data_IF_513140323109
#
_entry.id   IF_513140323109
#
_cell.length_a   1.000
_cell.length_b   1.000
_cell.length_c   1.000
_cell.angle_alpha   90.00
_cell.angle_beta   90.00
_cell.angle_gamma   90.00
#
_symmetry.space_group_name_H-M   'P 1'
#
loop_
_entity.id
_entity.type
_entity.pdbx_description
1 polymer ?
#
# COMPACT_ATOMS: atom_id res chain seq x y z
N UNK A 1 17.70 2.54 6.33
CA UNK A 1 16.91 2.10 5.87
C UNK A 1 16.66 3.22 4.35
N UNK A 2 16.16 2.75 3.39
CA UNK A 2 15.95 3.31 2.46
C UNK A 2 14.60 3.80 3.00
N UNK A 3 13.92 5.33 1.67
CA UNK A 3 12.64 5.17 2.07
C UNK A 3 11.64 4.51 1.50
N UNK A 4 11.73 3.48 0.45
CA UNK A 4 11.31 2.63 0.09
C UNK A 4 10.43 1.20 0.85
N UNK A 5 12.26 0.82 1.74
CA UNK A 5 12.04 0.09 3.01
C UNK A 5 11.01 0.61 3.79
N UNK A 6 11.03 1.68 4.32
CA UNK A 6 10.02 2.38 5.04
C UNK A 6 8.47 1.93 4.67
N UNK A 7 8.33 2.99 3.61
CA UNK A 7 7.20 2.67 2.57
C UNK A 7 6.42 0.70 3.10
N UNK A 8 7.07 -0.29 2.65
CA UNK A 8 7.26 -1.05 2.29
C UNK A 8 6.59 -1.66 3.80
N UNK A 9 7.58 -1.51 4.81
CA UNK A 9 6.75 -1.66 5.90
C UNK A 9 5.63 -1.12 6.61
N UNK A 10 5.66 -0.18 6.48
CA UNK A 10 4.39 0.16 7.07
C UNK A 10 3.02 -0.06 5.93
N UNK A 11 3.30 -0.19 5.14
CA UNK A 11 1.99 -0.72 4.32
C UNK A 11 2.20 -2.35 4.43
N UNK A 12 2.82 -2.93 4.97
CA UNK A 12 2.90 -4.24 4.89
C UNK A 12 2.19 -4.55 6.21
N UNK A 13 2.33 -3.90 7.28
CA UNK A 13 2.36 -3.47 8.71
C UNK A 13 0.58 -3.23 8.74
N UNK A 14 0.35 -2.46 7.92
CA UNK A 14 -1.26 -2.11 8.05
C UNK A 14 -1.88 -3.28 7.42
N UNK A 15 -1.46 -3.49 6.05
CA UNK A 15 -2.32 -5.04 5.22
C UNK A 15 -2.38 -6.04 6.23
N UNK A 16 -1.17 -6.46 7.49
CA UNK A 16 -1.38 -7.29 7.97
C UNK A 16 -2.49 -7.25 8.98
N UNK A 17 -2.47 -6.36 9.61
CA UNK A 17 -3.47 -5.72 10.58
C UNK A 17 -4.88 -6.05 10.21
N UNK A 18 -5.06 -5.54 9.01
CA UNK A 18 -6.55 -5.26 8.06
C UNK A 18 -6.98 -6.62 7.78
N UNK A 19 -5.79 -7.61 7.23
CA UNK A 19 -6.49 -9.19 7.26
C UNK A 19 -5.70 -10.34 7.20
N UNK A 20 -5.58 -10.19 8.77
CA UNK A 20 -5.29 -10.58 10.20
C UNK A 20 -3.80 -11.90 9.80
N UNK A 21 -2.94 -11.08 8.50
CA UNK A 21 -2.01 -11.97 8.00
C UNK A 21 -0.91 -12.53 9.03
N UNK A 22 -0.09 -12.83 8.62
CA UNK A 22 1.37 -12.87 9.15
C UNK A 22 2.73 -12.08 7.95
N UNK A 23 3.36 -11.80 8.68
CA UNK A 23 4.39 -11.20 8.17
C UNK A 23 5.31 -11.91 7.31
N UNK A 24 5.25 -13.08 7.05
CA UNK A 24 5.49 -14.64 6.76
C UNK A 24 5.08 -14.65 5.75
N UNK A 25 3.78 -14.39 5.60
CA UNK A 25 2.59 -14.48 4.39
C UNK A 25 2.62 -13.27 3.89
N UNK A 26 2.91 -12.37 4.22
CA UNK A 26 2.95 -11.10 3.20
C UNK A 26 4.53 -11.27 2.34
N UNK A 27 3.72 -10.85 1.03
CA UNK A 27 4.96 -10.76 -0.22
C UNK A 27 4.50 -9.61 -1.07
N UNK A 28 5.95 -8.76 -1.72
CA UNK A 28 5.77 -7.65 -2.36
C UNK A 28 5.18 -8.13 -3.80
N UNK A 29 4.64 -9.37 -4.14
CA UNK A 29 3.95 -9.13 -5.46
C UNK A 29 2.63 -9.68 -5.32
N UNK A 30 2.12 -9.63 -3.92
CA UNK A 30 0.77 -10.10 -4.02
C UNK A 30 -0.10 -8.73 -4.46
N UNK A 31 -0.98 -8.92 -5.13
CA UNK A 31 -2.30 -7.36 -5.87
C UNK A 31 -3.08 -7.03 -4.56
N UNK A 32 -3.60 -6.25 -4.24
CA UNK A 32 -4.79 -5.58 -3.76
C UNK A 32 -5.90 -6.47 -3.72
N UNK A 33 -6.14 -6.83 -5.01
CA UNK A 33 -7.71 -8.08 -5.04
C UNK A 33 -7.03 -9.14 -4.48
N UNK A 34 -5.87 -9.45 -4.66
CA UNK A 34 -5.59 -10.94 -3.93
C UNK A 34 -5.45 -10.79 -2.36
N UNK A 35 -5.27 -9.95 -1.47
CA UNK A 35 -5.52 -9.27 -0.33
C UNK A 35 -6.87 -9.01 0.14
N UNK A 36 -7.50 -9.39 -0.77
CA UNK A 36 -9.00 -9.43 -0.72
C UNK A 36 -9.73 -7.92 -0.71
N UNK A 37 -8.97 -7.02 -0.90
CA UNK A 37 -8.86 -5.07 -0.49
C UNK A 37 -10.51 -4.98 -0.66
N UNK A 38 -11.10 -4.61 0.49
CA UNK A 38 -12.38 -4.07 0.04
C UNK A 38 -12.64 -2.17 0.35
N UNK A 39 -13.65 -1.48 0.18
CA UNK A 39 -13.63 0.04 0.38
C UNK A 39 -12.82 0.51 1.93
N UNK A 40 -12.99 -0.25 3.07
CA UNK A 40 -12.76 0.60 4.16
C UNK A 40 -11.04 0.31 4.16
N UNK A 41 -10.54 -1.04 3.63
CA UNK A 41 -9.25 -1.24 3.27
C UNK A 41 -8.83 -0.18 2.56
N UNK A 42 -8.91 0.41 1.37
CA UNK A 42 -8.54 1.41 0.45
C UNK A 42 -8.69 3.03 1.04
N UNK A 43 -9.69 2.94 2.15
CA UNK A 43 -9.57 4.76 2.95
C UNK A 43 -8.52 4.37 4.03
N UNK A 44 -8.31 3.00 4.56
CA UNK A 44 -7.16 3.36 5.45
C UNK A 44 -5.78 3.38 4.85
N UNK A 45 -5.91 2.63 3.70
CA UNK A 45 -4.18 2.83 3.16
C UNK A 45 -4.18 4.17 2.41
N UNK A 46 -5.28 5.09 2.02
CA UNK A 46 -5.09 6.68 1.75
C UNK A 46 -4.60 7.59 2.80
N UNK A 47 -5.13 7.13 4.06
CA UNK A 47 -4.57 8.14 5.32
C UNK A 47 -3.84 7.38 5.95
N UNK A 48 -3.30 6.37 5.96
CA UNK A 48 -1.93 5.90 6.32
C UNK A 48 -0.55 6.63 4.87
N UNK A 49 -0.78 6.81 3.97
CA UNK A 49 -0.13 7.52 2.66
C UNK A 49 -0.23 9.16 3.03
N UNK A 50 -0.85 9.56 3.31
CA UNK A 50 -1.19 10.84 3.57
C UNK A 50 -0.83 11.42 5.05
N UNK A 51 -0.54 10.72 5.79
CA UNK A 51 -0.24 10.89 7.49
C UNK A 51 1.30 10.52 6.95
N UNK A 52 1.66 9.38 6.76
CA UNK A 52 3.19 9.23 6.76
C UNK A 52 4.31 9.69 5.68
N UNK A 53 3.26 10.02 4.34
CA UNK A 53 4.16 10.28 3.30
C UNK A 53 3.81 11.49 2.81
N UNK A 54 2.68 12.02 3.41
CA UNK A 54 2.46 13.29 3.03
C UNK A 54 1.89 13.54 1.32
N UNK A 55 1.56 12.42 1.03
CA UNK A 55 1.16 11.97 -0.40
C UNK A 55 -0.69 11.34 -0.44
N UNK A 56 -1.64 12.31 -1.40
CA UNK A 56 -2.92 11.80 -1.79
C UNK A 56 -2.84 10.25 -2.39
N UNK A 57 -3.56 9.52 -2.03
CA UNK A 57 -3.90 8.80 -3.28
C UNK A 57 -5.05 8.58 -3.56
N UNK A 58 -5.07 8.94 -5.07
CA UNK A 58 -6.85 9.14 -5.59
C UNK A 58 -7.71 7.30 -5.79
N UNK A 59 -8.75 7.23 -5.48
CA UNK A 59 -9.30 6.55 -5.81
C UNK A 59 -9.93 5.79 -7.42
N UNK A 60 -9.52 6.89 -8.21
CA UNK A 60 -9.31 6.31 -9.48
C UNK A 60 -7.79 5.88 -9.89
N UNK A 61 -6.78 6.19 -9.26
CA UNK A 61 -5.18 4.99 -9.39
C UNK A 61 -5.81 3.66 -9.57
N UNK A 62 -6.27 3.36 -7.87
CA UNK A 62 -6.82 1.91 -7.83
C UNK A 62 -8.13 1.40 -8.88
N UNK A 63 -8.74 2.38 -9.71
CA UNK A 63 -9.88 2.13 -10.65
C UNK A 63 -8.88 1.79 -11.51
N UNK A 64 -7.96 2.31 -12.43
CA UNK A 64 -7.02 2.38 -13.40
C UNK A 64 -6.06 1.29 -13.63
N UNK A 65 -5.43 0.76 -12.24
CA UNK A 65 -4.77 -0.35 -11.58
C UNK A 65 -5.54 -1.54 -10.80
N UNK A 66 -6.42 -1.89 -11.12
CA UNK A 66 -7.07 -3.29 -10.19
C UNK A 66 -6.14 -4.03 -10.02
N UNK A 67 -5.36 -4.27 -10.46
CA UNK A 67 -4.05 -5.57 -10.54
C UNK A 67 -2.95 -4.67 -9.51
N UNK A 68 -2.81 -3.98 -9.25
CA UNK A 68 -1.68 -3.08 -8.49
C UNK A 68 -0.93 -3.99 -7.18
N UNK A 69 0.34 -4.38 -7.20
CA UNK A 69 0.67 -5.30 -6.50
C UNK A 69 1.89 -4.09 -5.69
N UNK A 70 1.38 -4.79 -4.26
CA UNK A 70 2.18 -4.13 -2.85
C UNK A 70 3.35 -3.35 -3.77
N UNK A 71 4.20 -3.69 -4.40
CA UNK A 71 5.38 -3.67 -4.52
C UNK A 71 5.20 -2.27 -5.35
N UNK A 72 4.46 -2.38 -6.47
CA UNK A 72 4.32 -1.11 -7.23
C UNK A 72 3.63 -0.26 -6.57
N UNK A 73 2.78 -0.32 -5.57
CA UNK A 73 2.41 0.74 -4.92
C UNK A 73 3.16 1.42 -3.90
N UNK A 74 4.33 0.51 -3.43
CA UNK A 74 5.18 1.06 -2.68
C UNK A 74 6.29 1.67 -3.49
N UNK A 75 6.06 1.47 -4.66
CA UNK A 75 7.46 1.95 -6.12
C UNK A 75 6.34 3.26 -5.99
N UNK A 76 5.69 3.64 -6.47
CA UNK A 76 4.44 4.88 -7.06
C UNK A 76 4.83 5.76 -5.69
N UNK A 77 4.12 5.72 -4.34
CA UNK A 77 4.70 6.03 -3.47
C UNK A 77 5.93 6.56 -2.91
N UNK A 78 6.57 5.98 -3.17
CA UNK A 78 8.44 6.27 -2.70
C UNK A 78 8.75 7.66 -3.57
N UNK A 79 7.96 7.24 -5.37
CA UNK A 79 8.58 7.86 -6.49
C UNK A 79 8.20 9.50 -6.00
N UNK A 80 6.60 9.63 -5.94
CA UNK A 80 5.80 10.73 -5.97
C UNK A 80 6.39 11.46 -4.26
N UNK A 81 6.48 10.78 -3.61
CA UNK A 81 7.15 11.64 -2.20
C UNK A 81 8.62 12.15 -2.25
N UNK A 82 9.45 11.54 -3.65
CA UNK A 82 10.71 12.55 -3.83
C UNK A 82 10.49 13.64 -4.70
N UNK A 83 9.07 14.19 -5.13
CA UNK A 83 8.59 15.13 -5.78
C UNK A 83 8.46 16.26 -5.62
#
# INVERSE_FOLDING_TARGET
MSQYQNIYIKISEMICDAKDLETEDMNENLTLIQLEFDSLDYVELMVLVKREFNLSLDADFFIQHPNISVKILCEHIDKESES
#
